data_IF_139352327549
#
_entry.id   IF_139352327549
#
_cell.length_a   1.000
_cell.length_b   1.000
_cell.length_c   1.000
_cell.angle_alpha   90.00
_cell.angle_beta   90.00
_cell.angle_gamma   90.00
#
_symmetry.space_group_name_H-M   'P 1'
#
loop_
_entity.id
_entity.type
_entity.pdbx_description
1 polymer ?
#
# COMPACT_ATOMS: atom_id res chain seq x y z
N UNK A 1 -21.08 4.70 -16.74
CA UNK A 1 -21.90 3.82 -15.29
C UNK A 1 -21.60 4.40 -14.33
N UNK A 2 -22.66 4.02 -12.95
CA UNK A 2 -22.56 4.51 -11.93
C UNK A 2 -21.47 3.65 -11.31
N UNK A 3 -20.68 4.26 -10.69
CA UNK A 3 -19.34 3.49 -9.58
C UNK A 3 -20.14 2.79 -8.84
N UNK A 4 -20.37 1.17 -8.43
CA UNK A 4 -20.91 0.34 -7.88
C UNK A 4 -19.44 0.74 -6.11
N UNK A 5 -19.96 0.87 -5.30
CA UNK A 5 -19.97 0.74 -3.97
C UNK A 5 -19.93 -0.63 -3.22
N UNK A 6 -18.56 -1.30 -2.32
CA UNK A 6 -18.74 -1.98 -1.30
C UNK A 6 -18.84 -1.43 -0.02
N UNK A 7 -19.38 -1.62 1.10
CA UNK A 7 -19.30 -1.35 2.20
C UNK A 7 -18.29 -2.02 2.90
N UNK A 8 -17.15 -1.11 3.97
CA UNK A 8 -16.46 -1.79 4.60
C UNK A 8 -16.53 -3.03 5.90
N UNK A 9 -17.68 -2.22 6.01
CA UNK A 9 -18.88 -3.21 7.27
C UNK A 9 -20.17 -3.22 6.59
N UNK A 10 -20.76 -4.92 7.25
CA UNK A 10 -22.32 -4.93 7.09
C UNK A 10 -22.48 -3.84 7.81
N UNK A 11 -23.79 -3.24 7.70
CA UNK A 11 -24.92 -2.19 8.33
C UNK A 11 -25.15 -2.78 10.05
N UNK A 12 -23.70 -3.14 10.90
CA UNK A 12 -24.12 -3.45 11.83
C UNK A 12 -23.79 -2.56 13.20
N UNK A 13 -23.67 -3.06 14.18
CA UNK A 13 -23.37 -1.93 15.45
C UNK A 13 -22.00 -1.74 15.39
N UNK A 14 -20.95 -2.91 14.55
CA UNK A 14 -19.59 -2.82 14.67
C UNK A 14 -19.02 -1.53 13.70
N UNK A 15 -19.79 -1.78 12.53
CA UNK A 15 -19.05 -0.46 11.93
C UNK A 15 -19.74 0.80 12.46
N UNK A 16 -20.81 0.99 13.16
CA UNK A 16 -21.76 1.89 14.04
C UNK A 16 -20.36 2.39 14.95
N UNK A 17 -19.88 1.17 15.91
CA UNK A 17 -18.73 1.73 17.03
C UNK A 17 -17.54 1.94 16.47
N UNK A 18 -17.14 1.43 15.39
CA UNK A 18 -15.69 2.13 14.96
C UNK A 18 -15.86 3.70 14.72
N UNK A 19 -16.89 4.03 13.71
CA UNK A 19 -17.43 5.47 13.76
C UNK A 19 -17.40 5.80 14.76
N UNK A 20 -18.10 5.98 15.97
CA UNK A 20 -18.28 6.46 16.88
C UNK A 20 -16.61 6.65 17.99
N UNK A 21 -15.96 5.49 17.89
CA UNK A 21 -14.71 5.81 18.32
C UNK A 21 -13.50 6.67 17.68
N UNK A 22 -14.26 7.21 16.30
CA UNK A 22 -13.58 8.03 15.50
C UNK A 22 -13.09 9.60 16.33
N UNK A 23 -13.86 9.56 17.12
CA UNK A 23 -13.53 10.98 18.32
C UNK A 23 -12.17 10.90 18.53
N UNK A 24 -11.59 9.75 19.07
CA UNK A 24 -10.25 9.40 19.72
C UNK A 24 -9.17 10.07 18.67
N UNK A 25 -9.08 9.44 17.47
CA UNK A 25 -8.15 9.98 16.38
C UNK A 25 -8.11 11.31 15.91
N UNK A 26 -9.68 11.85 16.22
CA UNK A 26 -9.96 13.33 15.86
C UNK A 26 -8.39 14.23 15.94
N UNK A 27 -8.17 14.03 17.18
CA UNK A 27 -6.83 14.92 17.38
C UNK A 27 -5.51 14.65 16.35
N UNK A 28 -5.74 13.47 15.57
CA UNK A 28 -4.30 13.37 15.08
C UNK A 28 -4.94 13.47 13.48
N UNK A 29 -6.19 13.01 13.07
CA UNK A 29 -6.71 13.21 11.85
C UNK A 29 -7.55 14.76 11.52
N UNK A 30 -6.73 15.83 11.24
CA UNK A 30 -7.53 17.03 10.67
C UNK A 30 -8.13 16.69 9.26
N UNK A 31 -9.28 16.94 9.54
CA UNK A 31 -10.69 17.22 8.57
C UNK A 31 -9.98 18.66 8.16
N UNK A 32 -9.37 18.75 6.76
CA UNK A 32 -9.64 20.40 5.83
C UNK A 32 -10.81 19.77 5.14
N UNK A 33 -11.29 21.03 4.10
CA UNK A 33 -12.67 20.59 3.94
C UNK A 33 -12.76 19.80 2.67
N UNK A 34 -11.92 19.19 2.36
CA UNK A 34 -11.81 18.66 0.75
C UNK A 34 -11.45 16.88 1.75
N UNK A 35 -10.96 16.48 2.81
CA UNK A 35 -10.33 15.22 3.42
C UNK A 35 -11.56 14.49 4.01
N UNK A 36 -12.73 14.07 3.58
CA UNK A 36 -13.79 13.62 3.75
C UNK A 36 -14.05 12.14 4.35
N UNK A 37 -12.87 11.86 5.10
CA UNK A 37 -12.58 10.33 5.32
C UNK A 37 -13.69 9.69 5.67
N UNK A 38 -14.59 10.09 6.73
CA UNK A 38 -15.94 9.62 7.16
C UNK A 38 -16.53 9.53 6.31
N UNK A 39 -17.00 10.42 5.51
CA UNK A 39 -17.91 10.43 4.16
C UNK A 39 -17.77 8.94 3.30
N UNK A 40 -15.55 8.94 2.91
CA UNK A 40 -15.51 7.85 2.25
C UNK A 40 -15.70 6.34 2.97
N UNK A 41 -15.80 6.20 4.69
CA UNK A 41 -15.91 5.38 5.17
C UNK A 41 -17.70 4.80 5.25
N UNK A 42 -18.06 5.48 5.34
CA UNK A 42 -19.92 5.79 5.27
C UNK A 42 -19.97 5.00 3.56
N UNK A 43 -19.74 5.88 2.75
CA UNK A 43 -19.96 5.71 1.56
C UNK A 43 -19.51 3.97 0.85
N UNK A 44 -18.65 3.72 1.67
CA UNK A 44 -18.06 2.28 1.33
C UNK A 44 -16.84 2.54 0.05
N UNK A 45 -16.12 0.99 0.07
CA UNK A 45 -15.38 1.07 -1.08
C UNK A 45 -16.01 0.91 -2.39
N UNK A 46 -14.94 1.75 -3.41
CA UNK A 46 -15.27 2.01 -4.59
C UNK A 46 -15.16 0.63 -5.66
N UNK A 47 -16.12 -0.24 -6.09
CA UNK A 47 -15.91 -0.85 -6.59
C UNK A 47 -15.95 -1.06 -8.17
N UNK A 48 -14.22 -0.96 -9.13
CA UNK A 48 -14.23 -0.94 -10.40
C UNK A 48 -14.45 -2.51 -10.84
N UNK A 49 -14.24 -1.99 -12.31
CA UNK A 49 -14.38 -3.40 -13.23
C UNK A 49 -12.55 -3.66 -13.48
N UNK A 50 -12.90 -4.75 -13.91
CA UNK A 50 -11.28 -5.28 -13.24
C UNK A 50 -11.03 -6.10 -14.86
N UNK A 51 -9.83 -6.41 -15.25
CA UNK A 51 -9.59 -6.94 -16.47
C UNK A 51 -8.50 -8.03 -16.07
N UNK A 52 -8.68 -9.29 -16.70
CA UNK A 52 -7.29 -10.13 -16.51
C UNK A 52 -6.42 -9.86 -17.51
N UNK A 53 -5.62 -9.72 -17.25
CA UNK A 53 -3.82 -9.70 -18.05
C UNK A 53 -3.59 -10.81 -18.18
N UNK A 54 -3.22 -11.43 -17.48
CA UNK A 54 -2.24 -12.54 -17.28
C UNK A 54 -3.01 -13.61 -16.92
N UNK A 55 -3.40 -15.08 -17.56
CA UNK A 55 -3.11 -16.21 -16.39
C UNK A 55 -1.90 -16.94 -16.82
N UNK A 56 -1.10 -17.75 -15.37
CA UNK A 56 -0.17 -18.35 -15.52
C UNK A 56 -0.65 -19.95 -14.94
N UNK A 57 -0.26 -20.93 -15.59
CA UNK A 57 -0.97 -22.05 -15.51
C UNK A 57 -2.25 -21.87 -15.20
N UNK A 58 -2.50 -23.42 -14.26
CA UNK A 58 -4.27 -23.83 -14.31
C UNK A 58 -4.65 -22.22 -12.54
N UNK A 59 -3.58 -22.40 -11.80
CA UNK A 59 -3.88 -21.96 -10.63
C UNK A 59 -5.11 -22.25 -9.91
N UNK A 60 -4.88 -23.51 -9.72
CA UNK A 60 -6.27 -23.93 -8.62
C UNK A 60 -6.23 -23.18 -7.02
N UNK A 61 -5.06 -23.03 -7.00
CA UNK A 61 -4.63 -22.10 -5.35
C UNK A 61 -5.48 -20.67 -5.54
N UNK A 62 -5.38 -20.42 -6.44
CA UNK A 62 -6.05 -18.76 -6.91
C UNK A 62 -5.46 -17.69 -6.09
N UNK A 63 -4.10 -18.05 -6.29
CA UNK A 63 -3.19 -16.90 -6.10
C UNK A 63 -2.95 -15.59 -6.93
N UNK A 64 -3.26 -14.52 -6.89
CA UNK A 64 -3.38 -13.47 -7.00
C UNK A 64 -2.44 -11.81 -7.23
N UNK A 65 -2.03 -11.73 -8.72
CA UNK A 65 -1.59 -10.52 -8.77
C UNK A 65 -2.45 -9.29 -9.12
N UNK A 66 -2.39 -8.12 -8.52
CA UNK A 66 -3.85 -7.13 -8.77
C UNK A 66 -2.89 -5.84 -8.84
N UNK A 67 -2.90 -4.90 -10.17
CA UNK A 67 -2.76 -3.93 -10.40
C UNK A 67 -3.72 -2.71 -9.68
N UNK A 68 -3.58 -1.93 -9.11
CA UNK A 68 -4.91 -1.58 -8.66
C UNK A 68 -4.26 -0.60 -6.72
N UNK A 69 -5.17 0.02 -6.74
CA UNK A 69 -4.86 0.76 -5.41
C UNK A 69 -5.54 -0.36 -4.03
N UNK A 70 -4.72 -0.10 -2.85
CA UNK A 70 -5.38 -0.89 -2.09
C UNK A 70 -6.62 -0.86 -1.39
N UNK A 71 -7.60 0.00 -1.46
CA UNK A 71 -8.93 -0.09 -0.85
C UNK A 71 -9.73 -0.76 -2.31
N UNK A 72 -9.45 -0.23 -3.45
CA UNK A 72 -9.55 -0.79 -4.38
C UNK A 72 -9.91 -2.44 -4.52
N UNK A 73 -8.85 -2.89 -4.36
CA UNK A 73 -8.45 -4.49 -4.37
C UNK A 73 -8.59 -5.12 -3.56
N UNK A 74 -9.25 -4.45 -1.60
CA UNK A 74 -10.23 -4.61 -0.74
C UNK A 74 -11.77 -4.82 -1.08
N UNK A 75 -12.01 -4.17 -1.85
CA UNK A 75 -13.16 -4.13 -2.57
C UNK A 75 -13.89 -5.14 -3.25
N UNK A 76 -12.68 -5.62 -4.58
CA UNK A 76 -12.62 -6.67 -4.68
C UNK A 76 -13.22 -7.90 -4.22
N UNK A 77 -11.54 -7.89 -3.72
CA UNK A 77 -11.65 -8.95 -2.56
C UNK A 77 -12.90 -9.58 -1.77
N UNK A 78 -13.62 -8.92 -1.23
CA UNK A 78 -14.83 -8.49 -0.95
C UNK A 78 -16.12 -8.73 -1.49
N UNK A 79 -16.36 -8.50 -2.88
CA UNK A 79 -17.11 -8.83 -3.56
C UNK A 79 -17.03 -10.36 -4.04
N UNK A 80 -15.90 -10.72 -4.10
CA UNK A 80 -15.71 -12.12 -4.55
C UNK A 80 -15.90 -12.67 -3.54
N UNK A 81 -15.92 -12.66 -1.99
CA UNK A 81 -16.16 -13.54 -0.90
C UNK A 81 -14.52 -14.18 -0.24
N UNK A 82 -13.61 -13.18 -0.57
CA UNK A 82 -12.35 -13.73 -0.35
C UNK A 82 -11.75 -12.95 0.71
N UNK A 83 -11.37 -13.63 1.70
CA UNK A 83 -10.89 -13.52 3.22
C UNK A 83 -9.71 -13.71 3.36
N UNK A 84 -8.46 -13.12 4.16
CA UNK A 84 -7.09 -12.87 3.98
C UNK A 84 -6.65 -13.39 5.36
N UNK A 85 -5.75 -13.76 5.68
CA UNK A 85 -5.77 -14.45 7.18
C UNK A 85 -3.96 -14.26 7.38
N UNK A 86 -3.43 -13.60 7.02
CA UNK A 86 -2.28 -13.09 7.09
C UNK A 86 -1.99 -11.90 6.08
N UNK A 87 -2.20 -10.47 6.89
CA UNK A 87 -0.98 -9.07 6.20
C UNK A 87 -0.10 -8.66 6.58
N UNK A 88 0.15 -8.33 5.70
CA UNK A 88 2.10 -7.72 5.65
C UNK A 88 1.77 -6.28 4.99
N UNK A 89 2.13 -5.27 5.53
CA UNK A 89 2.05 -4.14 4.40
C UNK A 89 3.55 -3.08 4.44
N UNK A 90 4.22 -2.61 3.91
CA UNK A 90 5.04 -1.70 3.65
C UNK A 90 4.49 -0.43 3.05
N UNK A 91 3.78 0.45 3.49
CA UNK A 91 3.56 1.19 2.69
C UNK A 91 4.60 2.63 2.59
N UNK A 92 4.35 3.48 1.63
CA UNK A 92 4.67 4.47 1.05
C UNK A 92 5.05 5.20 2.57
N UNK A 93 6.14 5.84 2.71
CA UNK A 93 6.64 6.77 4.25
C UNK A 93 6.28 8.10 3.72
N UNK A 94 5.86 8.67 4.90
CA UNK A 94 5.62 10.05 4.52
C UNK A 94 7.35 11.24 5.06
N UNK A 95 7.92 11.16 4.02
CA UNK A 95 8.97 11.23 4.69
C UNK A 95 9.49 12.29 3.33
N UNK A 96 8.64 13.42 3.58
CA UNK A 96 8.59 14.83 2.74
C UNK A 96 10.23 15.50 2.07
N UNK A 97 10.93 14.83 2.21
CA UNK A 97 12.21 15.64 1.20
C UNK A 97 12.73 16.30 0.25
N UNK A 98 12.62 14.88 -0.53
CA UNK A 98 13.15 15.32 -1.62
C UNK A 98 12.26 15.16 -3.40
N UNK A 99 11.00 14.80 -3.20
CA UNK A 99 10.03 14.38 -3.86
C UNK A 99 9.18 15.57 -4.74
N UNK A 100 9.05 16.81 -4.04
CA UNK A 100 8.32 18.07 -4.50
C UNK A 100 8.66 18.43 -5.65
N UNK A 101 10.34 18.30 -6.24
CA UNK A 101 10.88 19.03 -6.91
C UNK A 101 10.93 18.63 -8.30
N UNK A 102 10.60 16.92 -8.19
CA UNK A 102 10.85 16.25 -9.54
C UNK A 102 9.11 15.75 -10.11
N UNK A 103 8.17 15.52 -9.47
CA UNK A 103 6.59 16.32 -9.64
C UNK A 103 6.59 17.45 -10.64
N UNK A 104 7.06 18.43 -10.06
CA UNK A 104 7.02 19.73 -10.62
C UNK A 104 7.25 20.02 -12.72
N UNK A 105 8.51 18.89 -12.64
CA UNK A 105 8.49 18.79 -14.28
C UNK A 105 7.94 17.91 -15.10
N UNK A 106 7.35 17.09 -14.53
CA UNK A 106 6.09 16.07 -15.26
C UNK A 106 4.61 16.88 -15.62
N UNK A 107 4.39 18.00 -14.48
CA UNK A 107 3.19 18.46 -15.23
C UNK A 107 3.53 19.51 -16.80
N UNK A 108 4.52 19.53 -16.68
CA UNK A 108 5.01 20.02 -18.53
C UNK A 108 4.25 19.32 -19.58
N UNK A 109 3.49 19.95 -20.00
CA UNK A 109 3.24 18.63 -21.14
C UNK A 109 3.83 18.56 -22.42
N UNK A 110 4.89 19.45 -22.70
CA UNK A 110 5.82 19.24 -23.13
C UNK A 110 6.99 18.05 -22.79
N UNK A 111 6.68 17.55 -21.74
CA UNK A 111 7.59 17.06 -21.50
C UNK A 111 7.09 15.40 -21.23
N UNK A 112 5.68 15.20 -20.84
CA UNK A 112 4.46 14.31 -20.83
C UNK A 112 4.60 13.61 -21.90
N UNK A 113 4.93 14.23 -23.21
CA UNK A 113 5.33 13.36 -24.86
C UNK A 113 6.36 12.83 -24.25
N UNK A 114 7.80 13.48 -24.16
CA UNK A 114 8.89 12.95 -24.10
C UNK A 114 8.68 11.72 -23.44
N UNK A 115 7.76 11.68 -22.25
CA UNK A 115 8.24 11.05 -20.88
C UNK A 115 7.48 9.74 -21.67
N UNK A 116 6.16 10.07 -22.14
CA UNK A 116 5.76 8.59 -22.75
C UNK A 116 6.51 7.76 -23.59
N UNK A 117 7.19 8.49 -24.61
CA UNK A 117 8.07 7.82 -25.42
C UNK A 117 9.11 7.19 -25.07
N UNK A 118 9.67 7.62 -23.40
CA UNK A 118 10.18 7.09 -22.97
C UNK A 118 10.12 6.07 -22.10
N UNK A 119 8.58 6.20 -21.57
CA UNK A 119 8.09 4.64 -20.52
C UNK A 119 8.09 3.87 -21.66
N UNK A 120 7.82 3.75 -22.68
CA UNK A 120 8.35 2.94 -23.87
C UNK A 120 9.43 1.99 -24.12
N UNK A 121 10.64 3.26 -23.56
CA UNK A 121 12.04 2.61 -24.03
C UNK A 121 12.71 2.57 -22.89
N UNK A 122 11.91 2.89 -21.85
CA UNK A 122 12.54 2.49 -20.50
C UNK A 122 13.36 1.63 -19.94
N UNK A 123 14.73 1.06 -19.29
CA UNK A 123 14.72 0.25 -18.74
C UNK A 123 14.54 0.04 -17.06
N UNK A 124 13.99 -0.82 -16.74
CA UNK A 124 13.84 -1.19 -15.22
C UNK A 124 14.31 -0.12 -14.21
N UNK A 125 15.08 0.33 -14.55
CA UNK A 125 16.38 0.95 -13.31
C UNK A 125 15.78 2.49 -13.43
N UNK A 126 15.34 2.77 -14.97
CA UNK A 126 14.32 4.52 -15.03
C UNK A 126 12.97 3.98 -14.36
N UNK A 127 12.17 3.55 -15.04
CA UNK A 127 10.85 3.08 -14.31
C UNK A 127 10.88 3.02 -12.57
N UNK A 128 11.56 2.54 -12.10
CA UNK A 128 11.54 2.61 -10.69
C UNK A 128 12.22 3.61 -10.19
N UNK A 129 13.00 4.42 -10.56
CA UNK A 129 13.21 6.14 -10.33
C UNK A 129 11.58 6.87 -10.83
N UNK A 130 10.83 6.43 -11.63
CA UNK A 130 9.73 7.17 -12.32
C UNK A 130 8.32 6.33 -10.84
N UNK A 131 8.59 5.36 -10.32
CA UNK A 131 7.65 5.12 -9.68
C UNK A 131 7.92 5.59 -7.84
N UNK A 132 9.25 5.68 -7.58
CA UNK A 132 9.96 6.22 -6.21
C UNK A 132 9.34 7.78 -6.65
N UNK A 133 9.11 8.26 -7.57
CA UNK A 133 8.62 9.40 -7.26
C UNK A 133 6.89 9.95 -7.48
N UNK A 134 6.78 8.95 -7.55
CA UNK A 134 4.88 9.13 -7.39
C UNK A 134 4.69 8.81 -5.96
N UNK A 135 5.02 8.14 -4.99
CA UNK A 135 4.58 8.14 -3.82
C UNK A 135 4.90 9.17 -2.81
N UNK A 136 5.90 10.32 -3.70
CA UNK A 136 6.63 10.84 -2.57
C UNK A 136 6.21 12.39 -2.21
N UNK A 137 5.39 13.11 -2.83
CA UNK A 137 5.17 14.24 -2.97
C UNK A 137 4.09 14.97 -2.42
N UNK A 138 2.86 14.19 -2.20
CA UNK A 138 1.59 15.65 -1.73
C UNK A 138 1.31 15.35 -0.61
N UNK A 139 1.84 14.96 0.68
CA UNK A 139 1.15 14.15 1.85
C UNK A 139 1.90 14.76 2.61
N UNK A 140 1.34 15.90 3.00
CA UNK A 140 1.52 16.22 4.32
C UNK A 140 0.94 15.11 5.05
N UNK A 141 1.52 15.24 6.56
CA UNK A 141 1.16 14.22 7.66
C UNK A 141 -0.39 13.77 8.22
N UNK A 142 -1.47 14.61 7.96
CA UNK A 142 -2.38 14.81 8.19
C UNK A 142 -3.30 13.87 7.09
N UNK A 143 -2.92 14.01 5.69
CA UNK A 143 -3.28 13.45 4.56
C UNK A 143 -2.78 12.13 4.66
N UNK A 144 -1.45 12.15 4.61
CA UNK A 144 -1.21 10.28 5.39
C UNK A 144 -1.87 9.96 6.06
N UNK A 145 -2.60 10.18 7.28
CA UNK A 145 -2.83 9.78 8.23
C UNK A 145 -4.17 9.43 7.88
N UNK A 146 -5.14 10.15 7.16
CA UNK A 146 -6.46 10.15 6.25
C UNK A 146 -6.36 9.02 5.77
N UNK A 147 -6.07 8.82 4.60
CA UNK A 147 -5.43 8.04 3.45
C UNK A 147 -4.53 6.56 4.53
N UNK A 148 -4.18 6.23 5.12
CA UNK A 148 -3.69 5.21 5.89
C UNK A 148 -5.05 4.74 6.86
N UNK A 149 -5.35 5.83 7.40
CA UNK A 149 -6.86 4.93 8.31
C UNK A 149 -7.82 4.68 7.17
N UNK A 150 -8.34 5.04 6.40
CA UNK A 150 -8.63 4.66 4.97
C UNK A 150 -8.74 2.70 4.78
N UNK A 151 -7.04 3.17 4.26
CA UNK A 151 -6.34 1.74 3.75
C UNK A 151 -6.65 0.67 4.88
N UNK A 152 -6.20 0.74 6.47
CA UNK A 152 -6.28 0.07 7.54
C UNK A 152 -8.01 -0.56 7.70
N UNK A 153 -8.92 0.55 7.40
CA UNK A 153 -10.69 0.36 7.08
C UNK A 153 -10.97 -0.98 6.48
N UNK A 154 -10.30 -0.67 5.05
CA UNK A 154 -10.29 -1.66 4.08
C UNK A 154 -9.87 -3.11 3.87
N UNK A 155 -8.67 -3.30 4.38
CA UNK A 155 -7.93 -4.44 5.02
C UNK A 155 -8.53 -4.88 6.00
N UNK A 156 -8.98 -4.29 6.98
CA UNK A 156 -9.86 -5.25 8.36
C UNK A 156 -10.85 -5.59 7.63
N UNK A 157 -11.47 -5.24 6.43
CA UNK A 157 -12.93 -5.56 5.98
C UNK A 157 -12.96 -6.54 5.21
N UNK A 158 -11.40 -7.34 5.03
CA UNK A 158 -11.28 -8.54 4.23
C UNK A 158 -10.13 -9.48 4.92
N UNK A 159 -10.09 -9.32 6.20
CA UNK A 159 -9.48 -9.78 6.89
C UNK A 159 -10.23 -11.09 7.50
N UNK A 160 -9.79 -12.61 7.51
CA UNK A 160 -10.59 -13.71 8.68
C UNK A 160 -10.13 -13.14 10.02
N UNK A 161 -11.44 -14.52 10.48
CA UNK A 161 -11.37 -13.87 12.04
C UNK A 161 -10.21 -14.47 12.61
N UNK A 162 -9.18 -15.29 12.16
CA UNK A 162 -7.76 -15.99 13.10
C UNK A 162 -7.25 -14.82 12.31
N UNK A 163 -7.19 -14.04 11.31
CA UNK A 163 -6.08 -12.91 10.90
C UNK A 163 -5.24 -12.26 11.68
N UNK A 164 -4.43 -11.70 11.43
CA UNK A 164 -2.89 -10.98 11.46
C UNK A 164 -2.47 -9.71 10.91
N UNK A 165 -2.53 -8.99 11.45
CA UNK A 165 -2.09 -7.66 10.37
C UNK A 165 -0.53 -6.73 11.38
N UNK A 166 0.63 -7.39 10.14
CA UNK A 166 1.90 -6.66 10.21
C UNK A 166 1.93 -5.15 9.79
N UNK A 167 2.26 -4.25 9.99
CA UNK A 167 2.59 -2.87 9.81
C UNK A 167 4.25 -2.38 10.01
N UNK A 168 4.55 -2.20 8.53
CA UNK A 168 6.33 -2.27 8.89
C UNK A 168 6.26 -0.10 8.12
N UNK A 169 6.92 0.18 9.17
CA UNK A 169 7.20 1.64 8.93
C UNK A 169 8.50 1.95 10.01
N UNK A 170 8.51 3.19 9.43
CA UNK A 170 9.75 4.21 10.26
C UNK A 170 9.66 5.01 11.20
N UNK A 171 10.61 5.52 11.63
CA UNK A 171 10.13 6.03 12.92
C UNK A 171 9.51 7.60 12.65
N UNK A 172 9.70 7.88 11.26
CA UNK A 172 9.01 9.44 10.70
C UNK A 172 7.38 9.28 11.27
N UNK A 173 6.93 8.07 11.04
CA UNK A 173 5.06 7.72 11.12
C UNK A 173 4.41 6.94 11.92
N UNK A 174 5.31 6.06 12.09
CA UNK A 174 5.22 4.91 12.62
C UNK A 174 4.03 5.12 14.23
N UNK A 175 4.67 6.02 15.02
CA UNK A 175 4.23 6.64 16.26
C UNK A 175 2.68 6.89 16.10
N UNK A 176 2.18 7.34 14.90
CA UNK A 176 0.99 7.92 14.74
C UNK A 176 0.27 7.41 14.08
N UNK A 177 0.70 6.09 13.13
CA UNK A 177 -0.01 4.86 12.71
C UNK A 177 -0.19 4.14 13.81
N UNK A 178 0.60 3.98 14.53
CA UNK A 178 0.18 3.07 16.24
C UNK A 178 -1.56 2.85 16.24
N UNK A 179 -1.38 4.69 16.65
CA UNK A 179 -3.04 4.82 17.33
C UNK A 179 -3.74 5.18 16.41
N UNK A 180 -3.17 5.17 14.94
CA UNK A 180 -5.12 4.42 13.62
C UNK A 180 -5.12 2.74 13.99
N UNK A 181 -4.07 2.33 14.06
CA UNK A 181 -4.09 0.75 14.23
C UNK A 181 -5.01 0.66 15.65
N UNK A 182 -4.92 0.91 16.74
CA UNK A 182 -5.66 1.02 18.23
C UNK A 182 -6.73 0.97 17.57
N UNK A 183 -7.12 2.28 17.34
CA UNK A 183 -8.68 3.07 16.46
C UNK A 183 -9.24 1.72 15.35
N UNK A 184 -8.72 1.24 14.71
CA UNK A 184 -9.29 0.11 14.07
C UNK A 184 -8.87 -1.10 14.40
N UNK A 185 -8.15 -1.76 14.86
CA UNK A 185 -8.09 -2.92 15.26
C UNK A 185 -8.58 -3.11 16.54
N UNK A 186 -8.35 -2.20 17.76
CA UNK A 186 -8.46 -2.06 18.70
C UNK A 186 -7.36 -2.19 19.59
N UNK A 187 -7.28 -1.93 21.01
CA UNK A 187 -6.27 -1.46 21.57
C UNK A 187 -5.44 -2.70 22.24
N UNK A 188 -6.64 -3.59 22.64
CA UNK A 188 -6.30 -4.74 23.24
C UNK A 188 -5.88 -6.09 22.33
N UNK A 189 -6.48 -5.60 20.89
CA UNK A 189 -5.58 -7.02 19.65
C UNK A 189 -4.67 -6.31 19.43
N UNK A 190 -3.74 -5.65 20.03
CA UNK A 190 -2.15 -5.57 19.79
C UNK A 190 -0.94 -6.50 20.26
N UNK A 191 -0.55 -6.96 19.27
CA UNK A 191 0.34 -8.10 19.99
C UNK A 191 1.41 -7.73 20.27
N UNK A 192 2.41 -7.54 19.11
CA UNK A 192 4.15 -6.44 19.78
C UNK A 192 4.38 -5.81 18.64
N UNK A 193 4.82 -4.60 19.14
CA UNK A 193 5.83 -4.14 18.19
C UNK A 193 7.31 -4.44 18.29
N UNK A 194 7.42 -4.90 17.00
CA UNK A 194 8.59 -5.89 16.53
C UNK A 194 9.78 -4.64 15.97
N UNK A 195 11.17 -4.55 16.48
CA UNK A 195 12.22 -3.86 16.13
C UNK A 195 13.06 -4.06 15.18
N UNK A 196 12.65 -4.20 14.02
CA UNK A 196 13.92 -4.45 13.35
C UNK A 196 15.21 -3.90 12.84
N UNK A 197 16.29 -4.27 13.35
CA UNK A 197 18.00 -3.65 13.45
C UNK A 197 18.64 -4.33 12.78
N UNK A 198 18.82 -3.07 12.08
CA UNK A 198 20.41 -3.36 11.16
C UNK A 198 21.05 -2.59 10.91
N UNK A 199 22.54 -2.96 10.48
CA UNK A 199 24.00 -2.24 10.48
C UNK A 199 23.93 -1.30 9.10
N UNK A 200 24.62 -0.18 9.15
CA UNK A 200 25.17 0.39 7.91
C UNK A 200 26.27 1.29 8.48
N UNK A 201 26.77 1.98 7.27
CA UNK A 201 27.75 2.87 7.73
C UNK A 201 27.16 4.27 8.20
N UNK A 202 27.89 4.92 9.45
CA UNK A 202 27.79 6.48 9.90
C UNK A 202 27.77 7.33 8.77
N UNK A 203 27.65 8.38 8.79
CA UNK A 203 28.30 9.76 8.23
C UNK A 203 28.28 10.48 9.27
N UNK A 204 29.75 11.14 8.96
CA UNK A 204 30.77 12.04 9.39
C UNK A 204 30.06 13.27 9.75
N UNK A 205 30.05 13.88 10.80
CA UNK A 205 29.51 14.96 11.49
C UNK A 205 28.43 15.18 12.05
N UNK A 206 27.75 13.66 12.45
CA UNK A 206 26.23 13.57 12.87
C UNK A 206 26.70 13.69 14.57
N UNK A 207 25.54 14.37 14.44
CA UNK A 207 25.12 15.16 15.89
C UNK A 207 24.09 14.16 16.97
N UNK A 208 23.78 12.70 16.32
CA UNK A 208 22.81 12.06 16.90
C UNK A 208 23.24 10.62 16.51
N UNK A 209 22.34 10.12 17.27
CA UNK A 209 22.88 8.26 17.20
C UNK A 209 22.27 7.90 16.05
N UNK A 210 22.76 7.25 15.05
CA UNK A 210 22.65 6.53 13.98
C UNK A 210 21.38 5.67 13.79
N UNK A 211 20.49 6.01 13.04
CA UNK A 211 18.81 5.32 12.93
C UNK A 211 19.10 4.20 12.18
N UNK A 212 19.23 3.23 12.31
CA UNK A 212 19.18 1.74 11.94
C UNK A 212 18.35 0.45 12.61
N UNK A 213 16.60 0.98 12.88
CA UNK A 213 15.96 0.33 13.18
C UNK A 213 14.54 0.83 12.08
N UNK A 214 13.71 -0.05 12.00
CA UNK A 214 12.23 0.33 11.78
C UNK A 214 11.47 -0.72 12.23
N UNK A 215 10.29 0.03 12.88
CA UNK A 215 9.37 -0.97 13.23
C UNK A 215 8.37 -1.35 12.65
N UNK A 216 7.86 -2.23 13.24
CA UNK A 216 6.61 -3.70 12.52
C UNK A 216 5.42 -3.62 13.42
N UNK A 217 4.41 -2.97 13.37
CA UNK A 217 3.59 -3.12 14.67
C UNK A 217 2.48 -4.50 14.05
N UNK A 218 2.46 -5.46 15.30
CA UNK A 218 1.67 -6.20 14.84
C UNK A 218 0.14 -6.40 15.72
N UNK A 219 -0.86 -6.90 14.95
CA UNK A 219 -2.05 -6.76 15.35
C UNK A 219 -2.66 -8.29 15.07
N UNK A 220 -3.61 -8.72 15.53
CA UNK A 220 -4.77 -9.35 15.29
C UNK A 220 -6.46 -8.59 15.15
N UNK A 221 -6.69 -10.05 14.28
CA UNK A 221 -8.53 -9.24 14.43
C UNK A 221 -8.88 -9.50 15.27
N UNK A 222 -8.92 -10.55 16.55
CA UNK A 222 -9.26 -10.95 17.72
C UNK A 222 -8.17 -11.64 18.70
N UNK A 223 -7.88 -11.43 19.58
CA UNK A 223 -6.59 -11.69 20.16
C UNK A 223 -7.49 -12.72 21.06
N UNK A 224 -8.32 -13.51 20.90
CA UNK A 224 -8.78 -14.76 21.69
C UNK A 224 -8.78 -15.92 20.78
N UNK A 225 -8.37 -15.34 19.43
CA UNK A 225 -8.20 -16.48 18.17
C UNK A 225 -7.39 -16.21 17.38
N UNK A 226 -5.92 -15.81 17.34
CA UNK A 226 -5.41 -15.53 16.17
C UNK A 226 -4.25 -16.53 16.41
N UNK A 227 -3.47 -16.77 15.02
CA UNK A 227 -2.62 -17.94 14.47
C UNK A 227 -1.28 -17.64 15.21
N UNK A 228 -0.59 -18.55 16.04
CA UNK A 228 1.12 -18.05 16.70
C UNK A 228 1.09 -19.21 16.37
N UNK A 229 2.19 -19.50 15.78
CA UNK A 229 2.67 -20.95 15.55
C UNK A 229 4.51 -20.78 16.30
N UNK A 230 4.34 -21.07 17.56
CA UNK A 230 6.14 -20.48 18.44
C UNK A 230 6.88 -21.81 17.86
N UNK A 231 6.15 -22.70 17.43
CA UNK A 231 7.19 -23.86 16.90
C UNK A 231 8.09 -24.35 15.74
N UNK A 232 7.64 -23.32 15.03
CA UNK A 232 8.13 -22.66 13.00
C UNK A 232 9.32 -22.08 13.99
N UNK A 233 9.39 -20.91 14.25
CA UNK A 233 9.83 -20.03 14.44
C UNK A 233 11.16 -19.79 15.37
N UNK A 234 11.12 -20.85 16.42
CA UNK A 234 11.66 -21.10 17.62
C UNK A 234 13.21 -21.14 16.81
N UNK A 235 14.41 -20.34 17.74
CA UNK A 235 16.02 -20.23 17.67
C UNK A 235 16.39 -20.79 18.41
N UNK A 236 17.73 -22.11 18.40
CA UNK A 236 18.26 -22.44 19.15
C UNK A 236 19.04 -21.79 20.30
N UNK A 237 18.38 -22.41 21.52
CA UNK A 237 19.82 -21.87 22.65
C UNK A 237 21.33 -21.94 22.29
N UNK A 238 21.81 -20.31 22.41
CA UNK A 238 23.12 -19.90 22.63
C UNK A 238 24.02 -20.81 23.57
N UNK A 239 24.83 -21.29 23.52
CA UNK A 239 26.03 -22.31 24.03
C UNK A 239 26.19 -21.96 25.58
N UNK A 240 26.04 -20.24 26.06
CA UNK A 240 25.76 -19.89 27.13
C UNK A 240 24.85 -19.67 27.58
N UNK A 241 23.89 -20.00 27.38
CA UNK A 241 22.88 -20.08 27.84
C UNK A 241 22.21 -21.53 28.19
N UNK A 242 22.77 -22.80 27.77
CA UNK A 242 22.28 -24.27 27.48
C UNK A 242 23.64 -24.35 28.98
N UNK A 243 24.45 -23.68 29.17
CA UNK A 243 25.28 -23.88 30.20
C UNK A 243 25.50 -23.34 31.59
N UNK A 244 24.79 -22.09 31.24
CA UNK A 244 23.88 -21.70 32.49
C UNK A 244 22.67 -22.24 33.12
N UNK A 245 21.73 -22.93 32.64
CA UNK A 245 21.01 -23.98 32.91
C UNK A 245 21.40 -25.01 33.45
N UNK A 246 22.29 -25.79 33.04
CA UNK A 246 23.29 -26.85 33.29
C UNK A 246 23.98 -26.49 34.81
N UNK A 247 24.34 -25.12 34.94
CA UNK A 247 24.94 -24.82 36.45
C UNK A 247 24.37 -24.45 37.63
N UNK A 248 22.43 -24.32 36.62
CA UNK A 248 21.75 -24.09 37.70
C UNK A 248 21.73 -22.29 37.78
N UNK A 249 20.98 -22.25 38.00
CA UNK A 249 20.83 -20.01 38.06
C UNK A 249 20.89 -19.44 39.26
N UNK A 250 21.98 -20.11 40.38
CA UNK A 250 22.21 -19.42 41.44
C UNK A 250 22.89 -18.04 41.40
N UNK A 251 21.78 -17.34 42.06
CA UNK A 251 21.84 -15.77 41.95
C UNK A 251 20.86 -15.23 41.26
N UNK A 252 20.27 -15.28 40.30
CA UNK A 252 19.76 -14.87 39.47
C UNK A 252 18.22 -14.53 39.92
N UNK A 253 18.08 -14.85 41.11
CA UNK A 253 16.26 -14.34 41.93
C UNK A 253 15.54 -15.77 41.12
N UNK A 254 15.71 -16.31 40.12
CA UNK A 254 14.79 -17.42 39.59
C UNK A 254 15.35 -18.78 40.10
N UNK A 255 14.27 -19.32 40.68
CA UNK A 255 14.75 -20.79 41.38
C UNK A 255 14.20 -21.54 40.67
N UNK A 256 15.01 -22.20 39.77
CA UNK A 256 14.74 -23.17 38.72
C UNK A 256 15.11 -24.39 38.88
N UNK A 257 14.81 -25.04 39.76
CA UNK A 257 14.53 -26.95 40.01
C UNK A 257 13.45 -27.25 39.01
N UNK A 258 12.69 -26.80 37.77
CA UNK A 258 11.92 -27.44 37.53
C UNK A 258 11.88 -26.75 36.23
N UNK A 259 12.60 -26.14 35.35
CA UNK A 259 12.44 -25.41 33.58
C UNK A 259 13.55 -26.37 33.22
N UNK A 260 13.29 -27.25 32.34
CA UNK A 260 14.21 -27.65 31.32
C UNK A 260 13.89 -26.71 30.08
N UNK A 261 15.32 -26.75 29.84
CA UNK A 261 15.24 -25.93 28.49
C UNK A 261 14.50 -26.48 26.97
N UNK A 262 13.06 -25.93 26.45
CA UNK A 262 12.69 -26.35 25.47
C UNK A 262 13.78 -26.79 24.21
N UNK A 263 14.05 -28.20 23.95
CA UNK A 263 14.40 -28.85 23.00
C UNK A 263 14.89 -28.31 21.44
N UNK A 264 13.30 -27.31 21.09
CA UNK A 264 13.15 -27.20 19.80
C UNK A 264 14.03 -25.51 19.96
N UNK A 265 14.41 -25.08 21.08
CA UNK A 265 14.99 -23.99 21.43
C UNK A 265 13.79 -22.53 22.19
N UNK A 266 14.26 -21.49 22.09
CA UNK A 266 13.35 -20.24 22.12
C UNK A 266 12.42 -19.52 21.05
N UNK A 267 11.37 -18.91 21.41
CA UNK A 267 10.86 -18.05 21.07
C UNK A 267 11.51 -16.82 20.56
N UNK A 268 12.00 -16.47 18.88
CA UNK A 268 12.27 -14.77 18.91
C UNK A 268 12.23 -13.74 20.58
N UNK A 269 13.47 -12.97 20.72
CA UNK A 269 12.52 -11.60 21.37
C UNK A 269 11.58 -10.66 20.27
N UNK A 270 11.18 -9.68 20.57
CA UNK A 270 10.38 -8.95 19.45
C UNK A 270 11.87 -7.93 18.97
N UNK A 271 12.82 -7.87 18.75
CA UNK A 271 13.73 -6.78 17.97
C UNK A 271 14.91 -7.57 17.31
N UNK A 272 14.26 -8.06 16.03
CA UNK A 272 15.31 -9.06 15.09
C UNK A 272 16.07 -8.12 14.39
N UNK A 273 17.29 -8.78 14.00
CA UNK A 273 18.54 -8.76 13.58
C UNK A 273 18.88 -9.30 11.97
N UNK A 274 18.29 -8.89 11.37
CA UNK A 274 18.38 -9.11 9.96
C UNK A 274 19.10 -8.05 9.33
N UNK A 275 19.76 -8.22 8.28
CA UNK A 275 21.22 -7.43 7.00
C UNK A 275 19.82 -6.60 6.03
N UNK A 276 20.08 -5.49 5.54
CA UNK A 276 18.75 -4.93 4.66
C UNK A 276 19.16 -5.59 3.84
N UNK A 277 18.40 -6.06 2.36
CA UNK A 277 18.33 -6.68 1.27
C UNK A 277 19.80 -6.06 0.72
N UNK A 278 20.44 -6.81 0.09
CA UNK A 278 21.81 -6.76 -0.35
C UNK A 278 21.89 -7.50 -1.70
N UNK A 279 22.98 -6.56 -2.95
CA UNK A 279 23.26 -7.04 -3.98
C UNK A 279 23.45 -8.94 -3.85
N UNK A 280 24.68 -8.93 -2.81
CA UNK A 280 24.64 -10.23 -2.61
C UNK A 280 24.18 -10.94 -1.26
N UNK A 281 23.26 -11.88 -1.58
CA UNK A 281 22.20 -12.57 -1.34
C UNK A 281 23.16 -13.19 -0.25
N UNK A 282 22.68 -13.46 1.24
CA UNK A 282 23.33 -14.47 2.21
C UNK A 282 22.69 -15.70 2.40
N UNK A 283 21.52 -15.62 2.14
CA UNK A 283 20.07 -16.29 1.93
C UNK A 283 19.84 -17.20 0.75
N UNK A 284 20.57 -17.15 -0.23
CA UNK A 284 20.93 -17.64 -1.85
C UNK A 284 19.19 -17.64 -2.26
N UNK A 285 18.92 -15.92 -1.73
CA UNK A 285 17.52 -15.83 -2.34
C UNK A 285 18.08 -14.50 -3.73
N UNK A 286 18.05 -15.20 -5.08
CA UNK A 286 18.60 -13.68 -6.10
C UNK A 286 17.50 -12.53 -5.47
N UNK A 287 18.37 -11.59 -5.81
CA UNK A 287 17.82 -10.01 -5.50
C UNK A 287 17.24 -9.68 -6.95
N UNK A 288 16.05 -9.00 -6.87
CA UNK A 288 15.07 -8.69 -8.26
C UNK A 288 15.71 -6.88 -8.18
N UNK A 289 16.50 -5.85 -7.42
CA UNK A 289 17.29 -4.74 -7.25
C UNK A 289 15.84 -3.85 -7.37
N UNK A 290 15.35 -3.94 -6.31
CA UNK A 290 14.01 -2.94 -5.98
C UNK A 290 14.24 -2.34 -5.15
N UNK A 291 14.10 -1.27 -5.12
CA UNK A 291 14.99 -0.07 -3.90
C UNK A 291 14.83 0.10 -2.83
N UNK A 292 13.52 -0.78 -2.29
CA UNK A 292 13.05 -0.79 -0.63
C UNK A 292 12.73 -2.62 -0.83
N UNK A 293 13.29 -3.49 -1.27
CA UNK A 293 13.35 -4.74 -0.75
C UNK A 293 13.49 -5.15 0.34
N UNK A 294 12.52 -5.83 1.13
CA UNK A 294 13.10 -6.61 2.41
C UNK A 294 13.67 -7.86 2.44
N UNK A 295 14.41 -8.05 3.48
CA UNK A 295 15.45 -9.38 3.59
C UNK A 295 14.14 -10.28 3.90
N UNK A 296 14.62 -11.43 2.33
CA UNK A 296 13.55 -12.70 2.61
C UNK A 296 13.30 -13.34 4.07
N UNK A 297 14.47 -13.65 5.02
CA UNK A 297 14.65 -14.11 6.50
C UNK A 297 13.26 -13.63 7.57
N UNK A 298 13.40 -12.43 7.48
CA UNK A 298 12.28 -11.29 7.87
C UNK A 298 11.01 -11.56 7.65
N UNK A 299 10.57 -11.37 6.67
CA UNK A 299 9.12 -12.18 5.87
C UNK A 299 8.88 -13.24 6.04
N UNK A 300 9.87 -14.62 5.99
CA UNK A 300 9.70 -15.77 6.16
C UNK A 300 9.28 -15.75 7.58
N UNK A 301 9.79 -15.38 8.91
CA UNK A 301 9.45 -15.34 9.78
C UNK A 301 7.96 -14.85 9.94
N UNK A 302 7.73 -13.67 9.35
CA UNK A 302 6.01 -13.45 10.32
C UNK A 302 4.95 -14.40 9.06
N UNK A 303 5.78 -14.83 7.71
CA UNK A 303 5.02 -15.60 7.09
C UNK A 303 4.53 -17.20 8.00
N UNK A 304 5.68 -18.02 8.49
CA UNK A 304 5.86 -18.55 9.32
C UNK A 304 5.00 -18.60 10.66
N UNK A 305 5.48 -17.63 11.31
CA UNK A 305 4.82 -17.30 12.74
C UNK A 305 3.12 -17.15 12.93
N UNK A 306 2.65 -16.54 12.01
CA UNK A 306 1.27 -16.01 11.51
C UNK A 306 0.39 -16.14 10.48
N UNK A 307 0.67 -17.56 9.75
CA UNK A 307 0.01 -18.29 8.87
C UNK A 307 0.36 -19.93 9.00
N UNK A 308 -0.91 -20.67 8.12
CA UNK A 308 -0.62 -22.06 7.95
C UNK A 308 -0.75 -22.63 6.87
N UNK A 309 0.16 -23.99 6.37
CA UNK A 309 -0.35 -23.89 5.19
C UNK A 309 -1.38 -23.67 4.35
N UNK A 310 -1.55 -23.39 3.01
CA UNK A 310 -2.88 -22.88 2.20
C UNK A 310 -3.56 -21.55 2.65
N UNK A 311 -3.08 -20.78 4.06
CA UNK A 311 -3.86 -19.65 4.22
C UNK A 311 -3.49 -18.60 3.16
N UNK A 312 -4.18 -17.47 2.81
CA UNK A 312 -4.07 -16.66 2.19
C UNK A 312 -3.46 -15.06 2.84
N UNK A 313 -2.19 -15.10 2.44
CA UNK A 313 -1.70 -14.27 2.64
C UNK A 313 -1.05 -13.34 1.45
N UNK A 314 -1.43 -11.92 2.15
CA UNK A 314 -1.72 -10.86 1.14
C UNK A 314 -0.77 -9.32 1.65
N UNK A 315 0.09 -8.62 0.48
CA UNK A 315 0.61 -7.61 0.48
C UNK A 315 -0.19 -6.69 -0.27
N UNK A 316 -0.95 -5.62 0.27
CA UNK A 316 -1.45 -4.71 -0.11
C UNK A 316 -0.72 -2.97 -0.79
N UNK A 317 0.49 -3.32 -0.97
CA UNK A 317 1.79 -2.69 -1.24
C UNK A 317 3.46 -3.32 -1.41
N UNK A 318 3.10 -4.17 -2.07
CA UNK A 318 3.45 -5.44 -2.61
C UNK A 318 4.85 -5.24 -3.07
N UNK A 319 5.45 -3.98 -3.53
CA UNK A 319 6.65 -3.55 -4.13
C UNK A 319 7.27 -4.19 -5.05
N UNK A 320 8.01 -5.14 -3.98
CA UNK A 320 9.46 -6.29 -4.93
C UNK A 320 8.83 -7.70 -4.64
N UNK A 321 7.69 -7.85 -4.26
CA UNK A 321 6.87 -9.52 -4.52
C UNK A 321 7.60 -10.02 -3.45
N UNK A 322 8.60 -9.99 -2.66
CA UNK A 322 9.16 -10.75 -1.50
C UNK A 322 8.00 -11.76 -0.48
N UNK A 323 7.15 -10.65 -0.12
CA UNK A 323 5.93 -11.45 0.84
C UNK A 323 5.18 -12.81 -0.35
N UNK A 324 4.77 -12.56 -1.35
CA UNK A 324 4.13 -13.69 -2.02
C UNK A 324 5.33 -14.66 -2.36
N UNK A 325 6.55 -14.12 -2.63
CA UNK A 325 7.46 -15.04 -2.93
C UNK A 325 7.67 -15.92 -1.56
N UNK A 326 7.72 -15.50 -0.33
CA UNK A 326 7.86 -16.11 0.80
C UNK A 326 6.61 -17.14 0.95
N UNK A 327 5.54 -17.00 0.59
CA UNK A 327 4.35 -17.63 0.95
C UNK A 327 4.46 -18.64 -0.11
N UNK A 328 4.42 -18.19 -1.10
CA UNK A 328 4.32 -19.77 -2.51
C UNK A 328 5.48 -20.91 -1.75
N UNK A 329 7.44 -19.88 -1.44
CA UNK A 329 8.00 -21.30 -0.88
C UNK A 329 7.73 -22.06 0.15
N UNK A 330 6.58 -21.35 1.03
CA UNK A 330 6.33 -22.03 2.64
C UNK A 330 4.75 -22.69 2.32
N UNK A 331 4.42 -23.18 1.24
CA UNK A 331 2.73 -23.81 0.75
C UNK A 331 1.54 -22.67 1.53
N UNK A 332 1.92 -21.50 1.07
CA UNK A 332 0.72 -20.59 1.91
C UNK A 332 0.22 -19.97 0.39
N UNK A 333 -0.84 -19.51 0.05
CA UNK A 333 -1.35 -18.72 -1.38
C UNK A 333 -1.33 -17.48 -1.00
N UNK A 334 -1.01 -16.85 -1.85
CA UNK A 334 -0.61 -15.65 -1.87
C UNK A 334 -1.49 -14.50 -2.74
N UNK A 335 -2.04 -12.86 -1.95
CA UNK A 335 -1.97 -12.13 -3.09
C UNK A 335 -1.53 -10.79 -2.91
N UNK A 336 -0.68 -10.42 -3.86
CA UNK A 336 0.03 -9.26 -4.40
C UNK A 336 -0.95 -8.14 -5.13
N UNK A 337 -0.59 -6.96 -3.98
CA UNK A 337 -1.49 -5.60 -4.74
C UNK A 337 -0.41 -4.26 -5.18
N UNK A 338 -0.43 -3.89 -6.06
CA UNK A 338 0.10 -2.26 -5.97
C UNK A 338 0.02 -1.84 -7.37
N UNK A 339 0.07 -0.45 -7.16
CA UNK A 339 -0.05 0.06 -8.18
C UNK A 339 0.63 0.30 -9.45
N UNK A 340 2.07 0.06 -8.89
CA UNK A 340 3.47 0.35 -9.49
C UNK A 340 3.46 -0.68 -10.69
N UNK A 341 3.78 -0.16 -12.01
CA UNK A 341 3.63 -1.38 -13.03
C UNK A 341 5.34 -2.28 -13.21
N UNK A 342 5.87 -1.39 -12.25
CA UNK A 342 7.47 -2.25 -12.13
C UNK A 342 7.15 -3.05 -11.43
N UNK A 343 6.47 -3.07 -9.83
CA UNK A 343 5.79 -3.49 -8.81
C UNK A 343 5.14 -5.32 -9.74
N UNK A 344 4.17 -4.55 -9.98
CA UNK A 344 3.67 -6.42 -11.21
C UNK A 344 4.82 -7.06 -11.99
N UNK A 345 5.48 -6.10 -12.65
CA UNK A 345 6.69 -6.49 -13.45
C UNK A 345 7.63 -7.73 -12.55
N UNK A 346 8.01 -7.20 -11.47
CA UNK A 346 8.61 -7.67 -10.74
C UNK A 346 8.42 -9.04 -10.12
N UNK A 347 7.19 -8.94 -9.66
CA UNK A 347 6.91 -9.92 -8.88
C UNK A 347 6.26 -10.95 -9.77
N UNK A 348 6.03 -10.98 -10.95
CA UNK A 348 5.75 -11.59 -12.08
C UNK A 348 6.90 -12.35 -12.48
N UNK A 349 7.83 -11.90 -12.63
CA UNK A 349 8.96 -12.50 -13.10
C UNK A 349 9.41 -12.77 -11.75
N UNK A 350 9.38 -12.90 -10.53
CA UNK A 350 10.08 -13.39 -9.64
C UNK A 350 9.54 -14.77 -9.23
N UNK A 351 7.97 -14.97 -9.18
CA UNK A 351 7.31 -15.68 -9.35
C UNK A 351 6.90 -17.13 -10.15
N UNK A 352 7.30 -16.47 -11.75
CA UNK A 352 7.30 -17.51 -12.77
C UNK A 352 9.13 -18.30 -12.56
N UNK A 353 10.19 -17.32 -11.82
CA UNK A 353 11.36 -18.29 -11.84
C UNK A 353 11.04 -19.23 -10.50
N UNK A 354 10.13 -19.01 -9.74
CA UNK A 354 9.76 -19.96 -8.49
C UNK A 354 9.18 -21.13 -8.87
N UNK A 355 8.26 -20.93 -10.19
CA UNK A 355 7.31 -21.99 -10.48
C UNK A 355 6.20 -22.07 -10.18
N UNK A 356 5.51 -20.81 -9.85
CA UNK A 356 4.26 -20.58 -9.36
C UNK A 356 3.17 -20.11 -10.02
N UNK A 357 1.85 -20.65 -9.92
CA UNK A 357 1.18 -20.38 -10.74
C UNK A 357 0.07 -19.19 -10.34
N UNK A 358 -0.89 -18.15 -10.73
CA UNK A 358 -1.46 -17.34 -10.27
C UNK A 358 -2.24 -16.26 -12.04
N UNK A 359 -2.48 -15.73 -11.24
CA UNK A 359 -3.58 -14.57 -12.48
C UNK A 359 -2.81 -13.49 -11.79
N UNK A 360 -3.15 -12.71 -13.42
CA UNK A 360 -2.94 -11.00 -13.28
C UNK A 360 -4.10 -10.33 -13.53
N UNK A 361 -4.55 -9.14 -12.38
CA UNK A 361 -5.64 -8.62 -13.01
C UNK A 361 -5.36 -7.38 -12.56
N UNK A 362 -6.12 -6.09 -13.93
CA UNK A 362 -5.84 -4.98 -13.65
C UNK A 362 -7.31 -4.37 -13.10
N UNK A 363 -7.34 -3.38 -11.50
CA UNK A 363 -8.45 -3.02 -11.88
C UNK A 363 -8.83 -1.60 -12.09
N UNK A 364 -9.51 -1.35 -13.13
CA UNK A 364 -9.88 0.54 -13.94
C UNK A 364 -10.37 1.46 -12.69
N UNK A 365 -9.61 1.22 -11.75
CA UNK A 365 -9.82 2.40 -10.79
C UNK A 365 -9.28 3.81 -11.02
N UNK A 366 -8.77 4.03 -12.05
CA UNK A 366 -8.66 5.20 -12.82
C UNK A 366 -6.74 5.61 -12.53
N UNK A 367 -6.43 4.62 -11.96
CA UNK A 367 -5.10 5.29 -10.99
C UNK A 367 -4.30 5.11 -12.39
N UNK A 368 -4.10 4.57 -13.40
CA UNK A 368 -3.66 4.70 -14.62
C UNK A 368 -3.58 5.68 -15.41
N UNK A 369 -5.13 6.31 -15.39
CA UNK A 369 -6.20 7.71 -15.97
C UNK A 369 -4.86 8.95 -15.48
N UNK A 370 -4.45 8.90 -13.98
CA UNK A 370 -3.49 10.09 -13.38
C UNK A 370 -2.17 9.67 -13.97
N UNK A 371 -1.76 8.58 -14.59
CA UNK A 371 -0.17 8.27 -15.03
C UNK A 371 -0.31 9.16 -16.52
N UNK A 372 -1.24 8.64 -17.14
CA UNK A 372 -1.28 9.89 -18.15
C UNK A 372 -2.57 10.50 -18.73
N UNK A 373 -2.09 11.84 -18.18
CA UNK A 373 -3.32 12.70 -18.11
C UNK A 373 -3.46 13.33 -19.52
N UNK A 374 -2.81 12.93 -20.67
CA UNK A 374 -2.71 13.45 -21.85
C UNK A 374 -4.11 12.89 -22.42
N UNK A 375 -3.58 11.56 -22.10
CA UNK A 375 -4.71 10.56 -23.03
C UNK A 375 -5.91 10.07 -22.05
N UNK A 376 -5.55 10.69 -20.90
CA UNK A 376 -7.42 10.56 -20.40
C UNK A 376 -7.86 11.87 -20.47
N UNK A 377 -7.33 13.31 -20.91
CA UNK A 377 -7.69 14.54 -21.70
C UNK A 377 -8.69 13.93 -22.91
N UNK A 378 -7.83 13.56 -24.01
CA UNK A 378 -8.19 12.62 -25.05
C UNK A 378 -9.62 11.61 -24.67
N UNK A 379 -9.13 11.30 -24.08
CA UNK A 379 -10.45 10.25 -23.73
C UNK A 379 -11.82 10.91 -23.38
N UNK A 380 -11.29 11.99 -22.28
CA UNK A 380 -12.44 12.71 -21.84
C UNK A 380 -13.20 13.48 -23.03
N UNK A 381 -12.22 14.00 -23.51
CA UNK A 381 -12.59 14.93 -24.94
C UNK A 381 -13.46 13.94 -25.84
N UNK A 382 -12.77 12.72 -26.06
CA UNK A 382 -13.36 11.38 -27.36
C UNK A 382 -15.25 11.59 -26.25
N UNK A 383 -15.15 11.35 -25.55
CA UNK A 383 -17.06 11.62 -24.42
C UNK A 383 -17.98 12.18 -24.98
N UNK A 384 -17.52 13.56 -25.47
CA UNK A 384 -17.90 14.79 -25.53
C UNK A 384 -18.70 14.82 -27.08
N UNK A 385 -19.97 14.18 -27.43
CA UNK A 385 -20.49 13.84 -28.88
C UNK A 385 -20.43 14.82 -29.25
N UNK A 386 -19.82 15.49 -30.57
CA UNK A 386 -19.46 16.72 -31.04
C UNK A 386 -18.25 18.26 -30.63
N UNK A 387 -17.76 17.50 -29.94
CA UNK A 387 -16.54 18.55 -29.54
C UNK A 387 -15.63 18.45 -30.53
N UNK A 388 -15.02 19.71 -31.09
CA UNK A 388 -14.33 19.90 -32.11
C UNK A 388 -12.90 20.56 -31.31
N UNK A 389 -11.91 21.03 -32.31
CA UNK A 389 -11.44 21.39 -31.33
C UNK A 389 -11.13 22.55 -32.23
N UNK A 390 -10.74 23.79 -31.50
CA UNK A 390 -10.99 25.15 -32.23
C UNK A 390 -10.31 26.22 -31.58
N UNK A 391 -9.01 26.18 -32.75
CA UNK A 391 -7.86 26.98 -32.38
C UNK A 391 -7.76 28.38 -32.18
N UNK A 392 -9.10 28.91 -32.47
CA UNK A 392 -9.31 30.51 -32.53
C UNK A 392 -9.88 30.60 -31.15
N UNK A 393 -10.24 29.27 -30.29
CA UNK A 393 -10.93 29.66 -28.88
C UNK A 393 -9.43 29.88 -28.18
N UNK A 394 -9.70 31.00 -26.77
CA UNK A 394 -8.85 30.88 -25.54
C UNK A 394 -8.32 29.67 -25.05
N UNK A 395 -6.81 29.34 -24.40
CA UNK A 395 -6.55 28.54 -24.30
C UNK A 395 -7.03 27.85 -22.78
N UNK A 396 -8.13 28.56 -22.00
CA UNK A 396 -9.00 28.50 -20.96
C UNK A 396 -10.22 27.52 -21.23
N UNK A 397 -10.44 27.37 -23.15
CA UNK A 397 -11.41 26.42 -23.60
C UNK A 397 -10.69 25.38 -24.40
N UNK A 398 -11.50 23.78 -24.16
CA UNK A 398 -10.48 22.50 -24.54
C UNK A 398 -11.39 22.34 -25.72
N UNK A 399 -12.24 23.21 -26.25
CA UNK A 399 -13.12 23.24 -27.76
C UNK A 399 -14.30 23.54 -27.41
N UNK A 400 -15.01 23.68 -28.85
CA UNK A 400 -16.11 23.94 -28.88
C UNK A 400 -17.46 22.57 -29.34
N UNK A 401 -18.58 23.04 -28.88
CA UNK A 401 -19.99 21.76 -29.98
C UNK A 401 -20.74 23.10 -30.19
N UNK A 402 -20.74 22.59 -31.45
CA UNK A 402 -21.94 23.24 -32.77
C UNK A 402 -23.54 23.22 -32.09
N UNK A 403 -24.27 23.82 -31.09
CA UNK A 403 -25.71 23.72 -30.99
C UNK A 403 -26.18 24.40 -32.17
N UNK A 404 -27.52 23.53 -32.35
CA UNK A 404 -28.67 24.63 -33.70
C UNK A 404 -29.36 25.19 -33.69
N UNK A 405 -29.12 25.67 -32.07
CA UNK A 405 -29.97 27.17 -31.56
C UNK A 405 -29.17 28.28 -30.95
N UNK A 406 -28.28 27.99 -30.52
CA UNK A 406 -27.22 29.18 -29.73
C UNK A 406 -25.66 29.52 -30.32
N UNK A 407 -25.26 28.09 -31.02
CA UNK A 407 -24.23 28.36 -32.52
C UNK A 407 -23.09 27.47 -31.88
N UNK A 408 -22.17 28.37 -32.11
CA UNK A 408 -20.75 27.54 -31.27
C UNK A 408 -20.41 28.18 -29.97
N UNK A 409 -20.93 26.55 -28.80
CA UNK A 409 -20.26 26.52 -27.46
C UNK A 409 -19.33 26.34 -26.93
N UNK A 410 -18.53 27.17 -26.62
CA UNK A 410 -17.21 26.61 -25.90
C UNK A 410 -17.38 26.20 -24.78
N UNK A 411 -16.54 24.91 -24.69
CA UNK A 411 -16.71 23.25 -23.52
C UNK A 411 -15.38 23.67 -23.24
N UNK A 412 -15.42 24.10 -21.79
CA UNK A 412 -14.32 23.69 -20.73
C UNK A 412 -14.38 22.26 -20.10
N UNK A 413 -12.98 21.74 -20.09
CA UNK A 413 -12.98 20.38 -19.35
C UNK A 413 -11.88 21.17 -18.38
N UNK A 414 -11.75 20.34 -16.61
CA UNK A 414 -11.14 20.47 -15.90
C UNK A 414 -9.53 20.07 -16.63
N UNK A 415 -8.36 20.81 -16.29
CA UNK A 415 -7.62 20.37 -16.82
C UNK A 415 -6.72 19.58 -16.06
N UNK A 416 -6.77 18.38 -15.98
CA UNK A 416 -6.00 16.87 -15.17
C UNK A 416 -4.47 17.25 -14.65
N UNK A 417 -3.79 17.89 -15.76
CA UNK A 417 -2.91 18.56 -15.44
C UNK A 417 -2.13 19.59 -14.59
N UNK A 418 -3.27 20.41 -14.30
CA UNK A 418 -3.07 21.18 -13.17
C UNK A 418 -3.89 20.98 -11.60
N UNK A 419 -2.80 20.85 -10.99
CA UNK A 419 -2.86 20.82 -9.41
C UNK A 419 -4.27 21.60 -8.81
N UNK A 420 -4.11 22.77 -10.36
CA UNK A 420 -5.34 23.65 -9.30
C UNK A 420 -6.64 23.87 -9.26
N UNK A 421 -6.86 23.01 -10.56
CA UNK A 421 -8.12 22.71 -10.94
C UNK A 421 -9.00 21.31 -9.92
N UNK A 422 -9.42 22.25 -9.06
CA UNK A 422 -10.58 21.68 -8.06
C UNK A 422 -11.67 21.48 -8.74
N UNK A 423 -12.56 20.71 -8.26
CA UNK A 423 -13.94 20.52 -8.36
C UNK A 423 -14.65 21.68 -8.63
N UNK A 424 -15.27 21.83 -9.73
CA UNK A 424 -16.67 23.19 -10.42
C UNK A 424 -17.03 23.65 -8.40
N UNK A 425 -16.56 24.25 -7.92
CA UNK A 425 -16.56 25.42 -7.09
C UNK A 425 -17.04 26.99 -7.75
N UNK A 426 -17.85 27.40 -6.55
CA UNK A 426 -18.75 28.74 -6.97
C UNK A 426 -17.68 29.99 -7.85
N UNK A 427 -16.34 29.96 -7.58
CA UNK A 427 -15.52 30.80 -7.99
C UNK A 427 -14.82 30.23 -9.84
N UNK A 428 -15.02 28.78 -9.34
CA UNK A 428 -14.82 28.13 -11.06
C UNK A 428 -15.97 28.55 -12.03
N UNK A 429 -17.21 28.36 -11.20
CA UNK A 429 -18.17 29.01 -11.84
C UNK A 429 -18.26 30.27 -12.64
N UNK A 430 -17.86 31.27 -11.52
CA UNK A 430 -18.15 32.80 -11.97
C UNK A 430 -16.88 33.10 -12.83
N UNK A 431 -15.86 32.22 -13.14
CA UNK A 431 -14.39 32.14 -14.02
C UNK A 431 -15.14 31.76 -15.52
N UNK A 432 -16.10 30.37 -15.22
CA UNK A 432 -16.16 29.61 -16.81
C UNK A 432 -17.52 30.98 -17.31
N UNK A 433 -18.53 31.61 -16.32
CA UNK A 433 -19.28 32.68 -16.99
C UNK A 433 -18.86 33.87 -17.52
N UNK A 434 -18.07 33.93 -16.59
CA UNK A 434 -17.27 35.39 -17.01
C UNK A 434 -16.50 35.43 -18.32
N UNK A 435 -15.54 34.37 -18.83
CA UNK A 435 -14.56 34.20 -19.52
C UNK A 435 -15.61 33.55 -20.70
N UNK A 436 -17.15 32.93 -21.04
CA UNK A 436 -18.07 32.49 -22.01
C UNK A 436 -18.84 34.03 -22.36
N UNK A 437 -19.13 35.16 -21.31
CA UNK A 437 -19.63 36.02 -21.44
C UNK A 437 -19.40 36.70 -23.03
N UNK A 438 -18.21 37.32 -23.47
CA UNK A 438 -17.61 38.02 -24.79
C UNK A 438 -18.11 37.12 -26.00
N UNK A 439 -17.70 35.83 -26.07
CA UNK A 439 -18.03 34.64 -27.00
C UNK A 439 -19.88 34.44 -26.89
N UNK A 440 -20.50 34.74 -26.09
CA UNK A 440 -22.10 34.25 -26.24
C UNK A 440 -22.67 35.98 -26.89
#
# INVERSE_FOLDING_TARGET
MAIKYVPYFPNTLEGQALLDNFVRTKRILRYRDNDKVIEHIERGMPFYETELQEKRGENPDGNLIIRGECVSACAYLKDKGISVDLVYIDPPFASGADYAKKVYIRRNPKVAEAMRQAETELDVEELKAFEEKMYGDIWDKERYLNWMYENLMAIKSVMSDTASIYVHLDWHIGHYVKVLMDEVFGEDNFVNEIVWCYNGPGSPGMQHFNKKHDTIFWYCKDKQDYIFNDKDIRMTHNAKTIDNFKKGLVGSGFISDTYDLNEKGKIPEDWWKYAVASRYPVDGIKRVEYATEKPYPLIERIVLASSNSNDIVADFFGGSGVLSTASHLNNRRFIHCDIGINSIQTVRDRLIAAKAEFDIFEIKDGVSLYRNPVQTMEKLKSLIIGLRNEDALDKFWEGSIMDTKCGMMPVYLPNLMDSSTRLLDKPLMNRIIREAMPDL
#
